data_IF_824922797788
#
_entry.id   IF_824922797788
#
_cell.length_a   1.000
_cell.length_b   1.000
_cell.length_c   1.000
_cell.angle_alpha   90.00
_cell.angle_beta   90.00
_cell.angle_gamma   90.00
#
_symmetry.space_group_name_H-M   'P 1'
#
loop_
_entity.id
_entity.type
_entity.pdbx_description
1 polymer ?
#
# COMPACT_ATOMS: atom_id res chain seq x y z
N UNK A 1 -23.60 27.91 43.08
CA UNK A 1 -22.25 27.32 43.14
C UNK A 1 -22.17 27.14 41.37
N UNK A 2 -21.71 27.86 40.38
CA UNK A 2 -20.31 27.99 40.03
C UNK A 2 -19.87 26.36 39.70
N UNK A 3 -19.73 26.10 38.59
CA UNK A 3 -18.39 25.83 37.47
C UNK A 3 -18.64 26.12 36.44
N UNK A 4 -18.53 27.27 35.66
CA UNK A 4 -17.94 27.57 34.21
C UNK A 4 -16.36 27.51 34.77
N UNK A 5 -16.15 25.76 34.76
CA UNK A 5 -15.08 25.59 33.94
C UNK A 5 -14.50 25.76 32.55
N UNK A 6 -13.57 27.03 32.63
CA UNK A 6 -13.33 27.66 31.21
C UNK A 6 -13.45 25.90 29.86
N UNK A 7 -14.12 25.66 29.89
CA UNK A 7 -14.63 24.67 28.52
C UNK A 7 -13.45 25.51 27.53
N UNK A 8 -12.31 24.23 27.47
CA UNK A 8 -11.76 24.50 25.97
C UNK A 8 -12.22 24.95 24.87
N UNK A 9 -12.39 26.12 24.24
CA UNK A 9 -12.47 26.94 22.63
C UNK A 9 -11.60 25.56 21.63
N UNK A 10 -12.93 25.10 20.92
CA UNK A 10 -12.09 24.24 19.81
C UNK A 10 -12.80 24.72 18.89
N UNK A 11 -11.58 24.99 17.62
CA UNK A 11 -11.78 25.88 16.76
C UNK A 11 -12.08 24.25 15.27
N UNK A 12 -13.54 24.71 14.69
CA UNK A 12 -13.85 23.22 14.01
C UNK A 12 -14.14 24.03 12.99
N UNK A 13 -13.71 23.55 11.55
CA UNK A 13 -13.64 23.75 9.95
C UNK A 13 -14.54 22.50 9.89
N UNK A 14 -15.87 23.00 9.60
CA UNK A 14 -17.07 22.09 8.77
C UNK A 14 -17.31 22.43 7.49
N UNK A 15 -17.14 21.66 6.74
CA UNK A 15 -17.08 21.88 5.05
C UNK A 15 -18.73 20.91 4.36
N UNK A 16 -19.39 21.73 4.49
CA UNK A 16 -20.88 21.56 3.99
C UNK A 16 -20.42 21.58 2.47
N UNK A 17 -21.84 20.70 1.43
CA UNK A 17 -21.29 20.18 0.16
C UNK A 17 -21.20 22.08 -0.75
N UNK A 18 -22.30 23.35 -0.17
CA UNK A 18 -21.82 24.19 -0.76
C UNK A 18 -21.32 25.53 0.04
N UNK A 19 -20.76 25.15 0.93
CA UNK A 19 -20.11 26.06 1.87
C UNK A 19 -19.31 25.39 2.85
N UNK A 20 -18.27 26.19 3.31
CA UNK A 20 -16.89 26.12 4.54
C UNK A 20 -17.69 26.98 5.76
N UNK A 21 -17.92 26.71 7.06
CA UNK A 21 -18.23 27.07 7.80
C UNK A 21 -17.21 26.77 9.04
N UNK A 22 -16.30 27.86 9.50
CA UNK A 22 -15.57 27.90 10.71
C UNK A 22 -16.35 28.39 12.24
N UNK A 23 -16.28 27.53 12.90
CA UNK A 23 -16.98 27.68 14.04
C UNK A 23 -16.05 27.11 15.43
N UNK A 24 -16.20 28.36 16.51
CA UNK A 24 -15.02 28.22 17.66
C UNK A 24 -16.56 27.99 18.65
N UNK A 25 -16.01 26.72 19.23
CA UNK A 25 -17.10 25.95 20.19
C UNK A 25 -16.62 25.36 21.59
N UNK A 26 -17.64 25.37 22.52
CA UNK A 26 -16.57 24.28 24.01
C UNK A 26 -16.72 23.10 23.64
N UNK A 27 -14.94 22.69 24.18
CA UNK A 27 -14.99 21.52 23.90
C UNK A 27 -16.38 19.83 24.46
N UNK A 28 -16.92 20.73 25.37
CA UNK A 28 -17.43 19.67 26.29
C UNK A 28 -19.00 19.49 25.97
N UNK A 29 -19.49 19.95 24.72
CA UNK A 29 -20.45 20.29 24.32
C UNK A 29 -20.77 19.09 23.07
N UNK A 30 -21.82 18.31 22.94
CA UNK A 30 -21.91 17.05 22.55
C UNK A 30 -22.18 17.42 21.04
N UNK A 31 -21.93 16.61 19.77
CA UNK A 31 -22.40 16.54 18.48
C UNK A 31 -23.55 17.05 18.03
N UNK A 32 -24.50 16.54 18.94
CA UNK A 32 -26.03 16.47 18.57
C UNK A 32 -26.35 18.07 18.61
N UNK A 33 -25.94 18.48 19.45
CA UNK A 33 -26.16 20.24 19.95
C UNK A 33 -25.43 20.97 18.71
N UNK A 34 -24.37 20.78 18.53
CA UNK A 34 -23.53 21.31 17.54
C UNK A 34 -24.43 21.20 15.64
N UNK A 35 -25.51 20.27 15.77
CA UNK A 35 -25.46 19.82 13.99
C UNK A 35 -27.01 21.22 13.72
N UNK A 36 -27.49 20.97 14.10
CA UNK A 36 -28.69 22.51 14.32
C UNK A 36 -28.64 23.35 14.09
N UNK A 37 -27.51 23.70 15.00
CA UNK A 37 -26.23 25.15 14.20
C UNK A 37 -25.66 25.34 13.03
N UNK A 38 -24.57 24.37 12.62
CA UNK A 38 -24.23 23.95 11.57
C UNK A 38 -25.09 23.70 10.19
N UNK A 39 -26.08 23.38 10.68
CA UNK A 39 -27.66 23.12 9.35
C UNK A 39 -27.78 24.53 8.99
N UNK A 40 -28.21 25.28 10.50
CA UNK A 40 -28.80 26.65 9.96
C UNK A 40 -27.96 27.25 9.34
N UNK A 41 -26.28 27.50 9.50
CA UNK A 41 -25.27 27.83 8.75
C UNK A 41 -24.42 27.18 7.59
N UNK A 42 -25.30 26.23 6.87
CA UNK A 42 -25.03 25.31 5.61
C UNK A 42 -26.05 25.68 4.76
N UNK A 43 -27.37 26.16 5.46
CA UNK A 43 -27.75 26.44 3.85
C UNK A 43 -29.52 26.17 3.95
N UNK A 44 -29.61 26.80 2.90
CA UNK A 44 -31.49 26.97 3.19
C UNK A 44 -31.79 25.53 2.17
N UNK A 45 -30.75 25.59 1.48
CA UNK A 45 -31.61 23.86 0.91
C UNK A 45 -31.33 22.71 1.36
N UNK A 46 -30.53 22.61 2.56
CA UNK A 46 -30.20 21.44 3.60
C UNK A 46 -31.49 21.09 4.63
N UNK A 47 -32.27 22.32 5.03
CA UNK A 47 -33.42 21.74 5.85
C UNK A 47 -34.18 21.06 5.08
N UNK A 48 -34.65 21.68 3.75
CA UNK A 48 -35.38 20.80 3.01
C UNK A 48 -35.39 19.49 2.36
N UNK A 49 -33.79 18.78 2.25
CA UNK A 49 -33.10 17.98 2.03
C UNK A 49 -33.17 16.69 2.53
N UNK A 50 -32.71 17.42 4.45
CA UNK A 50 -32.98 16.79 5.78
C UNK A 50 -33.79 15.37 5.96
N UNK A 51 -35.24 15.37 5.16
CA UNK A 51 -36.48 14.64 5.34
C UNK A 51 -36.09 13.60 4.09
N UNK A 52 -34.99 13.53 2.83
CA UNK A 52 -34.89 12.35 2.16
C UNK A 52 -33.56 11.62 1.94
N UNK A 53 -33.07 12.40 2.71
CA UNK A 53 -31.39 11.75 3.25
C UNK A 53 -30.96 11.00 4.41
N UNK A 54 -32.12 11.10 5.04
CA UNK A 54 -31.86 10.19 7.08
C UNK A 54 -31.40 11.21 7.47
N UNK A 55 -31.28 12.23 7.31
CA UNK A 55 -30.23 13.28 8.09
C UNK A 55 -29.09 13.57 7.96
N UNK A 56 -28.42 14.17 8.60
CA UNK A 56 -27.21 14.83 8.43
C UNK A 56 -25.64 14.44 9.36
N UNK A 57 -24.90 14.17 9.21
CA UNK A 57 -23.84 13.38 10.15
C UNK A 57 -22.37 13.85 10.02
N UNK A 58 -21.79 14.47 10.89
CA UNK A 58 -20.47 15.27 10.79
C UNK A 58 -19.60 13.93 11.11
N UNK A 59 -18.22 13.88 10.02
CA UNK A 59 -16.95 12.72 10.10
C UNK A 59 -15.86 13.49 9.67
N UNK A 60 -15.00 12.47 9.82
CA UNK A 60 -13.39 13.19 9.85
C UNK A 60 -13.42 12.49 8.17
N UNK A 61 -12.45 12.93 7.77
CA UNK A 61 -11.99 12.47 6.64
C UNK A 61 -11.55 11.18 6.22
N UNK A 62 -12.20 10.80 5.94
CA UNK A 62 -11.92 9.11 6.05
C UNK A 62 -12.18 8.06 7.09
N UNK A 63 -12.93 8.67 7.84
CA UNK A 63 -13.25 7.93 9.12
C UNK A 63 -14.77 7.96 9.31
N UNK A 64 -15.22 7.65 10.37
CA UNK A 64 -16.29 6.54 10.28
C UNK A 64 -17.40 7.98 10.86
N UNK A 65 -19.05 7.97 10.91
CA UNK A 65 -19.31 9.33 11.52
C UNK A 65 -19.13 9.26 12.99
N UNK A 66 -19.23 10.93 13.39
CA UNK A 66 -19.02 11.15 15.55
C UNK A 66 -20.18 10.77 15.34
N UNK A 67 -19.86 9.96 16.83
CA UNK A 67 -21.19 9.80 17.74
C UNK A 67 -21.60 11.11 18.20
N UNK A 68 -22.94 11.16 17.95
CA UNK A 68 -24.25 12.47 18.21
C UNK A 68 -23.53 12.79 19.85
N UNK A 69 -24.35 11.64 20.48
CA UNK A 69 -24.35 11.92 21.67
C UNK A 69 -22.53 11.89 22.31
N UNK A 70 -21.51 11.96 21.92
CA UNK A 70 -20.33 12.22 22.04
C UNK A 70 -20.10 13.83 22.36
N UNK A 71 -19.35 14.08 23.79
CA UNK A 71 -18.43 15.37 23.49
C UNK A 71 -17.30 15.50 22.11
N UNK A 72 -17.09 16.76 22.11
CA UNK A 72 -15.75 17.17 21.03
C UNK A 72 -14.57 16.33 22.01
N UNK A 73 -14.46 16.58 23.64
CA UNK A 73 -13.14 15.91 24.15
C UNK A 73 -13.36 14.53 23.64
N UNK A 74 -14.61 13.89 24.35
CA UNK A 74 -14.44 12.59 24.18
C UNK A 74 -14.11 11.81 23.01
N UNK A 75 -14.80 12.53 21.76
CA UNK A 75 -14.55 11.96 20.82
C UNK A 75 -13.07 12.46 20.16
N UNK A 76 -12.15 13.22 21.06
CA UNK A 76 -10.85 13.18 20.59
C UNK A 76 -10.89 14.86 19.38
N UNK A 77 -11.43 15.37 19.14
CA UNK A 77 -12.02 16.42 18.21
C UNK A 77 -10.65 17.22 19.12
N UNK A 78 -9.41 17.94 17.83
CA UNK A 78 -8.96 18.57 18.37
C UNK A 78 -8.80 20.19 17.16
N UNK A 79 -8.37 21.32 18.25
CA UNK A 79 -8.88 22.92 17.73
C UNK A 79 -8.10 22.69 16.08
N UNK A 80 -8.73 23.33 15.45
CA UNK A 80 -8.10 23.61 13.66
C UNK A 80 -8.78 21.81 13.45
N UNK A 81 -9.34 20.83 13.71
CA UNK A 81 -10.02 19.89 13.25
C UNK A 81 -10.88 19.88 12.00
N UNK A 82 -10.70 19.37 10.53
CA UNK A 82 -11.90 19.42 9.47
C UNK A 82 -12.85 18.41 9.71
N UNK A 83 -14.09 18.98 9.77
CA UNK A 83 -15.34 17.97 9.29
C UNK A 83 -15.99 18.19 8.34
N UNK A 84 -16.52 17.12 7.87
CA UNK A 84 -17.48 17.21 6.22
C UNK A 84 -18.81 16.81 6.85
N UNK A 85 -19.64 17.77 6.79
CA UNK A 85 -20.79 17.50 6.91
C UNK A 85 -21.19 16.89 5.25
N UNK A 86 -22.20 15.65 5.97
CA UNK A 86 -22.79 14.90 4.42
C UNK A 86 -23.85 13.93 5.15
N UNK A 87 -25.06 14.23 3.79
CA UNK A 87 -26.10 13.40 4.10
C UNK A 87 -25.69 11.60 4.77
N UNK A 88 -26.46 10.76 5.57
CA UNK A 88 -25.93 9.94 6.27
C UNK A 88 -26.06 8.66 5.14
N UNK A 89 -27.14 8.64 4.07
CA UNK A 89 -26.70 8.24 2.84
C UNK A 89 -25.36 8.35 2.20
N UNK A 90 -25.06 8.95 1.99
CA UNK A 90 -23.42 9.15 1.72
C UNK A 90 -22.29 9.02 2.59
N UNK A 91 -22.60 8.78 3.78
CA UNK A 91 -21.52 8.53 4.69
C UNK A 91 -20.12 7.65 4.16
N UNK A 92 -19.01 8.48 4.32
CA UNK A 92 -18.42 7.55 3.70
C UNK A 92 -17.58 6.30 4.94
N UNK A 93 -17.05 5.18 4.45
CA UNK A 93 -16.93 4.42 5.10
C UNK A 93 -15.37 4.10 5.30
N UNK A 94 -14.96 3.96 6.44
CA UNK A 94 -13.72 4.03 7.49
C UNK A 94 -13.23 3.27 6.05
N UNK A 95 -11.59 3.92 6.39
CA UNK A 95 -10.70 3.62 5.37
C UNK A 95 -9.70 2.77 5.94
N UNK A 96 -10.26 1.60 5.70
CA UNK A 96 -9.25 0.48 5.80
C UNK A 96 -7.63 0.35 5.10
N UNK A 97 -6.91 0.56 5.41
CA UNK A 97 -5.67 0.37 5.00
C UNK A 97 -5.27 -0.95 4.39
N UNK A 98 -5.83 -1.87 3.77
CA UNK A 98 -5.48 -3.17 3.80
C UNK A 98 -4.09 -3.79 3.18
N UNK A 99 -3.22 -2.75 2.81
CA UNK A 99 -1.97 -2.76 1.71
C UNK A 99 -1.34 -1.99 1.96
N UNK A 100 -0.23 -2.25 3.77
CA UNK A 100 0.46 -1.21 3.84
C UNK A 100 1.89 -2.80 3.56
N UNK A 101 1.68 -3.85 3.21
CA UNK A 101 2.73 -4.56 2.43
C UNK A 101 2.61 -4.76 1.00
N UNK A 102 2.24 -4.49 0.13
CA UNK A 102 2.60 -3.94 -0.91
C UNK A 102 3.27 -2.77 -1.33
N UNK A 103 2.95 -1.68 -0.31
CA UNK A 103 3.92 -0.56 -0.34
C UNK A 103 5.30 -0.56 0.17
N UNK A 104 5.48 -1.44 0.96
CA UNK A 104 6.94 -1.93 1.40
C UNK A 104 7.70 -2.72 0.28
N UNK A 105 6.87 -3.69 -0.56
CA UNK A 105 7.47 -4.67 -0.93
C UNK A 105 7.81 -3.88 -2.65
N UNK A 106 7.55 -2.58 -3.25
CA UNK A 106 7.29 -1.78 -4.01
C UNK A 106 8.90 -1.02 -3.81
N UNK A 107 9.35 -0.68 -2.61
CA UNK A 107 10.21 0.81 -2.33
C UNK A 107 11.37 -0.50 -2.04
N UNK A 108 10.90 -1.25 -1.55
CA UNK A 108 12.39 -2.34 -1.11
C UNK A 108 13.04 -2.63 -2.99
N UNK A 109 11.88 -3.06 -3.75
CA UNK A 109 12.30 -3.97 -4.50
C UNK A 109 13.13 -2.99 -5.74
N UNK A 110 12.68 -1.64 -5.46
CA UNK A 110 13.77 -0.67 -6.06
C UNK A 110 15.09 -0.47 -5.20
N UNK A 111 15.75 -1.13 -3.93
CA UNK A 111 17.00 -0.58 -3.89
C UNK A 111 17.78 -2.13 -3.02
N UNK A 112 16.99 -3.37 -3.90
CA UNK A 112 17.63 -4.38 -4.37
C UNK A 112 18.31 -4.43 -5.85
N UNK A 113 19.12 -3.49 -5.58
CA UNK A 113 19.91 -3.39 -7.43
C UNK A 113 20.99 -4.41 -7.30
N UNK A 114 21.05 -5.95 -6.79
CA UNK A 114 21.55 -6.69 -6.71
C UNK A 114 21.84 -7.60 -7.75
N UNK A 115 19.89 -8.27 -7.93
CA UNK A 115 19.92 -9.52 -8.86
C UNK A 115 19.37 -8.90 -9.59
N UNK A 116 20.18 -8.79 -10.73
CA UNK A 116 19.86 -8.86 -12.85
C UNK A 116 19.57 -9.78 -13.26
N UNK A 117 18.69 -10.29 -13.86
CA UNK A 117 18.47 -11.48 -14.72
C UNK A 117 19.79 -12.02 -15.31
N UNK A 118 20.14 -10.62 -16.47
CA UNK A 118 21.10 -10.35 -17.07
C UNK A 118 22.42 -11.05 -15.64
N UNK A 119 22.69 -10.01 -14.74
CA UNK A 119 23.81 -10.90 -13.71
C UNK A 119 23.96 -12.43 -13.66
N UNK A 120 22.82 -13.01 -13.23
CA UNK A 120 22.48 -14.40 -12.89
C UNK A 120 22.66 -15.37 -14.48
N UNK A 121 22.42 -14.58 -15.49
CA UNK A 121 22.91 -15.54 -17.02
C UNK A 121 24.24 -15.26 -17.46
N UNK A 122 24.84 -14.29 -16.44
CA UNK A 122 26.40 -14.13 -17.39
C UNK A 122 27.25 -15.41 -15.98
N UNK A 123 26.73 -15.27 -14.78
CA UNK A 123 26.94 -16.06 -13.60
C UNK A 123 27.28 -17.14 -14.27
N UNK A 124 25.85 -17.72 -14.33
CA UNK A 124 25.75 -19.38 -15.29
C UNK A 124 26.57 -19.41 -16.47
N UNK A 125 26.98 -18.50 -17.85
CA UNK A 125 27.82 -18.59 -18.71
C UNK A 125 29.23 -18.97 -17.91
N UNK A 126 29.27 -18.19 -17.04
CA UNK A 126 30.59 -18.28 -16.57
C UNK A 126 31.18 -19.29 -15.69
N UNK A 127 30.32 -19.69 -15.01
CA UNK A 127 30.06 -21.05 -14.58
C UNK A 127 30.60 -22.26 -15.25
N UNK A 128 29.54 -22.37 -16.39
CA UNK A 128 29.27 -23.40 -17.86
C UNK A 128 30.84 -23.49 -18.26
N UNK A 129 31.77 -22.44 -19.06
CA UNK A 129 33.00 -21.86 -19.14
C UNK A 129 33.75 -22.48 -18.48
N UNK A 130 33.95 -22.12 -17.27
CA UNK A 130 34.78 -22.70 -16.28
C UNK A 130 35.19 -24.07 -16.12
N UNK A 131 33.90 -24.51 -15.80
CA UNK A 131 33.98 -25.90 -15.63
C UNK A 131 34.18 -27.02 -17.40
N UNK A 132 33.81 -26.30 -17.98
CA UNK A 132 34.42 -26.95 -19.46
C UNK A 132 36.17 -26.32 -19.46
N UNK A 133 36.15 -25.75 -19.59
CA UNK A 133 37.92 -25.12 -19.62
C UNK A 133 38.85 -26.15 -18.39
N UNK A 134 38.14 -26.87 -17.43
CA UNK A 134 38.95 -27.37 -16.38
C UNK A 134 38.57 -28.73 -16.82
N UNK A 135 37.50 -28.99 -17.47
CA UNK A 135 37.31 -30.37 -18.25
C UNK A 135 38.88 -30.77 -19.06
N UNK A 136 38.47 -29.57 -20.08
CA UNK A 136 39.37 -30.10 -21.14
C UNK A 136 40.53 -30.20 -20.90
N UNK A 137 41.33 -29.15 -19.84
CA UNK A 137 42.54 -29.24 -19.07
C UNK A 137 42.87 -30.63 -18.62
N UNK A 138 42.05 -30.85 -17.84
CA UNK A 138 42.33 -32.55 -17.40
C UNK A 138 42.33 -33.53 -18.57
N UNK A 139 41.56 -33.35 -19.73
CA UNK A 139 41.58 -34.19 -21.03
C UNK A 139 43.06 -34.22 -21.38
N UNK A 140 43.29 -32.82 -21.71
CA UNK A 140 44.61 -31.96 -22.19
C UNK A 140 45.88 -33.21 -21.47
N UNK A 141 46.04 -33.36 -20.19
CA UNK A 141 47.11 -33.76 -19.30
C UNK A 141 47.39 -35.07 -19.58
N UNK A 142 48.71 -34.84 -20.28
CA UNK A 142 49.31 -36.01 -20.88
C UNK A 142 49.86 -37.19 -19.60
N UNK A 143 49.24 -38.63 -19.93
CA UNK A 143 50.16 -39.59 -18.60
C UNK A 143 48.85 -39.82 -17.64
N UNK A 144 47.49 -39.36 -17.53
CA UNK A 144 46.31 -39.74 -16.74
C UNK A 144 45.70 -40.98 -17.12
N UNK A 145 45.27 -41.48 -15.97
CA UNK A 145 44.61 -43.26 -16.02
C UNK A 145 43.41 -42.99 -17.12
N UNK A 146 42.67 -44.11 -17.40
CA UNK A 146 41.70 -43.67 -18.72
C UNK A 146 40.15 -43.63 -18.00
N UNK A 147 40.40 -44.36 -16.51
CA UNK A 147 39.50 -43.89 -15.30
C UNK A 147 38.78 -42.22 -15.19
N UNK A 148 39.91 -41.73 -15.22
CA UNK A 148 39.82 -39.77 -15.10
C UNK A 148 39.13 -39.02 -16.11
N UNK A 149 39.53 -39.99 -17.25
CA UNK A 149 39.10 -39.25 -18.56
C UNK A 149 37.85 -39.19 -18.73
N UNK A 150 37.37 -40.56 -18.52
CA UNK A 150 35.74 -40.76 -18.68
C UNK A 150 35.06 -40.45 -17.67
N UNK A 151 35.41 -40.22 -16.29
CA UNK A 151 34.86 -39.51 -15.28
C UNK A 151 34.95 -37.97 -16.20
N UNK A 152 35.94 -37.50 -16.39
CA UNK A 152 35.41 -36.09 -17.03
C UNK A 152 35.07 -35.83 -18.18
N UNK A 153 34.82 -36.48 -18.84
CA UNK A 153 33.50 -36.58 -19.92
C UNK A 153 32.27 -36.58 -19.77
N UNK A 154 32.17 -37.74 -18.76
CA UNK A 154 30.95 -37.68 -18.52
C UNK A 154 30.53 -36.27 -17.45
N UNK A 155 30.94 -35.65 -16.29
CA UNK A 155 31.01 -34.65 -15.78
C UNK A 155 30.54 -33.41 -16.77
N UNK A 156 31.52 -33.26 -17.69
CA UNK A 156 31.50 -32.04 -19.09
C UNK A 156 29.87 -32.56 -20.06
N UNK A 157 29.61 -33.52 -19.94
CA UNK A 157 28.48 -33.77 -20.45
C UNK A 157 27.17 -33.91 -19.46
N UNK A 158 27.33 -33.99 -18.30
CA UNK A 158 26.03 -33.32 -17.04
C UNK A 158 26.29 -31.92 -17.19
N UNK A 159 27.34 -31.05 -17.52
CA UNK A 159 27.08 -29.96 -17.29
C UNK A 159 26.52 -29.30 -18.05
N UNK A 160 26.86 -29.77 -19.44
CA UNK A 160 26.39 -29.30 -20.56
C UNK A 160 24.49 -29.30 -20.74
N UNK A 161 24.36 -30.40 -20.12
CA UNK A 161 23.06 -30.68 -19.97
C UNK A 161 22.29 -29.59 -18.97
N UNK A 162 22.87 -29.47 -18.38
CA UNK A 162 22.12 -29.16 -16.84
C UNK A 162 21.93 -27.16 -17.32
N UNK A 163 23.04 -27.32 -17.97
CA UNK A 163 23.69 -25.49 -18.88
C UNK A 163 22.65 -25.28 -20.24
N UNK A 164 22.27 -26.41 -20.89
CA UNK A 164 20.92 -26.41 -21.70
C UNK A 164 19.61 -26.41 -21.37
N UNK A 165 19.49 -26.76 -20.34
CA UNK A 165 18.24 -27.10 -19.40
C UNK A 165 17.58 -25.75 -19.03
N UNK A 166 18.13 -25.14 -18.48
CA UNK A 166 18.69 -23.70 -17.60
C UNK A 166 18.46 -23.04 -18.26
N UNK A 167 19.49 -22.82 -20.07
CA UNK A 167 19.08 -22.10 -20.72
C UNK A 167 17.04 -22.52 -21.40
N UNK A 168 17.18 -23.51 -22.23
CA UNK A 168 15.50 -23.52 -21.80
C UNK A 168 14.58 -23.06 -21.13
N UNK A 169 14.51 -23.00 -19.87
CA UNK A 169 13.88 -22.44 -18.82
C UNK A 169 13.76 -20.89 -18.87
N UNK A 170 14.89 -20.37 -19.06
CA UNK A 170 15.16 -19.12 -18.97
C UNK A 170 14.51 -18.59 -20.75
N UNK A 171 14.72 -19.25 -21.53
CA UNK A 171 14.07 -18.60 -22.96
C UNK A 171 12.07 -18.82 -22.76
N UNK A 172 11.76 -19.86 -22.13
CA UNK A 172 10.18 -20.74 -21.92
C UNK A 172 9.69 -19.53 -20.84
N UNK A 173 10.28 -18.83 -19.65
CA UNK A 173 9.77 -18.21 -18.94
C UNK A 173 9.57 -16.65 -19.54
N UNK A 174 10.49 -16.41 -20.72
CA UNK A 174 10.10 -15.10 -21.39
C UNK A 174 9.06 -15.46 -22.11
N UNK A 175 9.24 -16.25 -23.06
CA UNK A 175 8.02 -16.35 -23.93
C UNK A 175 6.41 -16.78 -22.71
N UNK A 176 6.29 -17.25 -21.93
CA UNK A 176 5.08 -17.18 -20.81
C UNK A 176 5.22 -15.53 -20.22
N UNK A 177 6.18 -14.51 -20.48
CA UNK A 177 5.79 -13.37 -20.08
C UNK A 177 5.43 -12.75 -20.90
N UNK A 178 5.00 -13.31 -22.34
CA UNK A 178 4.45 -12.47 -23.65
C UNK A 178 3.80 -12.37 -23.93
N UNK A 179 2.81 -12.35 -23.23
CA UNK A 179 1.08 -12.71 -23.69
C UNK A 179 0.49 -11.79 -22.60
N UNK A 180 0.23 -10.65 -24.03
CA UNK A 180 -0.53 -9.68 -23.27
C UNK A 180 -1.99 -10.00 -22.98
N UNK A 181 -2.00 -10.39 -21.45
CA UNK A 181 -3.66 -10.50 -21.01
C UNK A 181 -4.01 -8.69 -21.08
N UNK A 182 -5.40 -8.66 -21.54
CA UNK A 182 -6.46 -8.00 -21.82
C UNK A 182 -6.27 -7.39 -20.84
#
# INVERSE_FOLDING_TARGET
>A
MTDSSVAGLCRLTVRAPARTIDLAVPADVPVADLLPTVLRYAGEDIEENGLEHDGWVLQRLGGAPLDEEGTLEALDLKDGEVLYLRPHTESLPEVRLDDLVDGIANVTRDRLHGWNPAAGRRLLLGMTVAALTLGLLVLAWPGGPADVRIGTAGVAGLLLLAGAASASRAVGDAAAGATPGF
#
